data_IF_177831742161
#
_entry.id   IF_177831742161
#
_cell.length_a   1.000
_cell.length_b   1.000
_cell.length_c   1.000
_cell.angle_alpha   90.00
_cell.angle_beta   90.00
_cell.angle_gamma   90.00
#
_symmetry.space_group_name_H-M   'P 1'
#
loop_
_entity.id
_entity.type
_entity.pdbx_description
1 polymer ?
#
# COMPACT_ATOMS: atom_id res chain seq x y z
N UNK A 1 27.58 -49.30 -7.37
CA UNK A 1 29.31 -49.23 -7.14
C UNK A 1 29.25 -48.09 -7.79
N UNK A 2 28.62 -46.88 -7.72
CA UNK A 2 29.39 -45.81 -6.98
C UNK A 2 30.24 -45.38 -8.21
N UNK A 3 30.23 -43.64 -8.99
CA UNK A 3 31.20 -43.08 -9.30
C UNK A 3 32.49 -42.25 -8.64
N UNK A 4 33.50 -42.28 -9.47
CA UNK A 4 34.44 -41.21 -9.14
C UNK A 4 35.36 -41.29 -10.20
N UNK A 5 35.54 -40.09 -11.17
CA UNK A 5 35.86 -38.55 -11.34
C UNK A 5 37.48 -38.98 -11.90
N UNK A 6 37.97 -39.02 -12.95
CA UNK A 6 38.44 -37.53 -13.43
C UNK A 6 40.19 -37.38 -12.96
N UNK A 7 40.85 -37.04 -14.55
CA UNK A 7 41.54 -35.88 -14.59
C UNK A 7 43.20 -36.31 -14.22
N UNK A 8 43.97 -36.38 -15.24
CA UNK A 8 45.04 -35.73 -15.27
C UNK A 8 46.18 -36.00 -15.94
N UNK A 9 46.51 -36.71 -17.39
CA UNK A 9 47.42 -35.84 -18.03
C UNK A 9 47.50 -35.62 -19.87
N UNK A 10 47.19 -34.57 -19.58
CA UNK A 10 47.63 -33.17 -20.16
C UNK A 10 48.86 -33.78 -20.79
N UNK A 11 49.41 -33.64 -21.98
CA UNK A 11 50.04 -32.71 -22.64
C UNK A 11 50.35 -32.91 -24.49
N UNK A 12 50.43 -32.02 -25.20
CA UNK A 12 50.96 -32.13 -26.77
C UNK A 12 49.85 -32.39 -27.53
N UNK A 13 49.74 -31.68 -28.98
CA UNK A 13 50.20 -30.55 -29.21
C UNK A 13 49.16 -29.70 -30.40
N UNK A 14 49.80 -28.63 -30.40
CA UNK A 14 49.43 -27.29 -31.40
C UNK A 14 49.26 -27.42 -32.41
N UNK A 15 48.61 -27.72 -33.47
CA UNK A 15 48.78 -26.38 -34.84
C UNK A 15 48.08 -26.35 -36.01
N UNK A 16 47.71 -25.13 -35.97
CA UNK A 16 47.13 -24.49 -37.55
C UNK A 16 45.91 -24.33 -38.08
N UNK A 17 45.10 -23.54 -38.48
CA UNK A 17 45.89 -21.76 -38.80
C UNK A 17 44.58 -21.06 -38.92
N UNK A 18 44.77 -19.88 -38.86
CA UNK A 18 43.83 -18.56 -39.39
C UNK A 18 43.86 -18.56 -40.99
N UNK A 19 42.82 -18.20 -41.78
CA UNK A 19 42.21 -17.07 -42.62
C UNK A 19 41.01 -16.43 -42.28
N UNK A 20 40.74 -15.78 -42.22
CA UNK A 20 39.72 -14.51 -43.23
C UNK A 20 40.13 -13.41 -42.30
N UNK A 21 40.56 -12.16 -43.28
CA UNK A 21 39.43 -11.07 -43.74
C UNK A 21 39.97 -9.74 -42.55
N UNK A 22 40.43 -8.83 -42.34
CA UNK A 22 41.30 -7.35 -42.03
C UNK A 22 40.11 -6.49 -43.17
N UNK A 23 39.52 -5.90 -42.66
CA UNK A 23 39.17 -4.37 -42.90
C UNK A 23 38.69 -3.60 -42.38
N UNK A 24 38.84 -2.60 -42.05
CA UNK A 24 39.30 -1.30 -41.00
C UNK A 24 38.42 -0.17 -41.58
N UNK A 25 37.74 0.91 -40.60
CA UNK A 25 36.95 1.61 -40.70
C UNK A 25 36.09 2.39 -41.50
N UNK A 26 34.65 2.63 -41.20
CA UNK A 26 34.40 4.25 -40.98
C UNK A 26 33.25 4.36 -39.76
N UNK A 27 33.67 5.29 -38.64
CA UNK A 27 33.12 6.38 -38.12
C UNK A 27 34.21 7.36 -38.04
N UNK A 28 33.17 8.43 -38.14
CA UNK A 28 32.32 9.28 -37.00
C UNK A 28 31.03 9.84 -37.37
N UNK A 29 30.38 10.79 -37.45
CA UNK A 29 30.71 12.08 -36.16
C UNK A 29 29.07 12.36 -35.32
N UNK A 30 29.71 11.94 -34.44
CA UNK A 30 28.37 13.26 -33.09
C UNK A 30 29.20 14.31 -32.80
N UNK A 31 28.40 15.18 -32.64
CA UNK A 31 28.91 16.90 -32.67
C UNK A 31 27.85 17.18 -31.21
N UNK A 32 28.85 17.44 -30.02
CA UNK A 32 28.20 18.74 -28.98
C UNK A 32 29.40 19.25 -28.80
N UNK A 33 29.71 20.76 -28.61
CA UNK A 33 30.47 21.79 -27.82
C UNK A 33 29.99 22.61 -28.62
N UNK A 34 28.86 24.01 -27.53
CA UNK A 34 28.95 24.85 -26.76
C UNK A 34 30.72 25.84 -26.61
N UNK A 35 30.85 26.74 -27.04
CA UNK A 35 30.23 28.29 -26.09
C UNK A 35 30.64 29.27 -26.38
N UNK A 36 29.85 30.68 -26.55
CA UNK A 36 30.78 31.98 -26.43
C UNK A 36 29.41 33.25 -26.45
N UNK A 37 29.37 33.53 -25.34
CA UNK A 37 28.26 34.80 -25.18
C UNK A 37 29.36 36.17 -25.23
N UNK A 38 28.69 37.23 -25.56
CA UNK A 38 28.48 37.90 -24.01
C UNK A 38 26.87 38.89 -24.18
N UNK A 39 26.38 39.30 -23.30
CA UNK A 39 25.27 39.83 -22.75
C UNK A 39 25.08 41.22 -23.04
N UNK A 40 24.32 41.29 -23.55
CA UNK A 40 23.55 43.47 -23.66
C UNK A 40 22.02 43.33 -23.63
N UNK A 41 21.84 43.94 -22.20
CA UNK A 41 20.17 43.38 -21.67
C UNK A 41 19.33 45.13 -22.50
N UNK A 42 18.12 45.34 -22.82
CA UNK A 42 17.08 45.60 -22.77
C UNK A 42 15.91 45.62 -23.19
N UNK A 43 15.04 44.99 -23.46
CA UNK A 43 13.44 45.64 -22.83
C UNK A 43 13.36 46.90 -23.49
N UNK A 44 12.13 46.88 -24.16
CA UNK A 44 10.73 46.94 -23.46
C UNK A 44 9.55 46.72 -24.42
N UNK A 45 8.66 45.85 -24.97
CA UNK A 45 7.59 45.42 -25.67
C UNK A 45 6.52 44.77 -25.00
N UNK A 46 5.84 45.19 -23.87
CA UNK A 46 4.97 43.48 -22.99
C UNK A 46 3.69 43.56 -24.09
N UNK A 47 3.26 42.67 -24.58
CA UNK A 47 1.86 41.74 -25.11
C UNK A 47 1.82 41.11 -23.48
N UNK A 48 0.95 41.50 -22.86
CA UNK A 48 0.16 40.76 -21.80
C UNK A 48 -0.77 39.40 -22.26
N UNK A 49 0.22 38.19 -21.67
CA UNK A 49 -0.67 37.04 -22.49
C UNK A 49 -1.31 36.60 -20.64
N UNK A 50 -2.55 36.68 -20.89
CA UNK A 50 -3.33 36.13 -19.54
C UNK A 50 -3.02 34.83 -19.39
N UNK A 51 -2.92 34.88 -17.86
CA UNK A 51 -2.12 33.41 -17.70
C UNK A 51 -3.79 32.37 -17.49
N UNK A 52 -3.89 31.20 -18.49
CA UNK A 52 -4.99 30.67 -17.96
C UNK A 52 -4.99 30.18 -16.88
N UNK A 53 -6.22 30.71 -16.56
CA UNK A 53 -7.02 30.14 -15.25
C UNK A 53 -6.72 28.31 -15.12
N UNK A 54 -5.88 28.12 -13.73
CA UNK A 54 -5.56 26.50 -13.95
C UNK A 54 -7.19 26.15 -13.28
N UNK A 55 -7.26 25.10 -14.15
CA UNK A 55 -8.78 24.39 -13.46
C UNK A 55 -8.87 24.54 -12.22
N UNK A 56 -9.87 24.56 -11.48
CA UNK A 56 -10.00 24.38 -10.36
C UNK A 56 -9.52 23.07 -9.68
N UNK A 57 -8.75 22.98 -8.70
CA UNK A 57 -8.45 21.68 -8.28
C UNK A 57 -9.67 21.95 -7.42
N UNK A 58 -10.23 20.15 -7.42
CA UNK A 58 -11.45 19.46 -6.95
C UNK A 58 -11.43 19.97 -5.48
N UNK A 59 -12.20 20.83 -4.91
CA UNK A 59 -12.04 21.27 -3.65
C UNK A 59 -12.46 20.15 -2.43
N UNK A 60 -11.25 19.41 -2.29
CA UNK A 60 -11.00 18.03 -0.96
C UNK A 60 -12.44 18.99 -0.36
N UNK A 61 -13.54 18.47 -0.34
CA UNK A 61 -14.66 18.35 1.02
C UNK A 61 -13.67 17.26 2.44
N UNK A 62 -13.52 18.31 3.44
CA UNK A 62 -13.11 17.27 4.37
C UNK A 62 -13.92 16.63 4.56
N UNK A 63 -13.46 15.40 4.85
CA UNK A 63 -14.02 13.73 5.90
C UNK A 63 -14.61 13.91 6.25
N UNK A 64 -16.16 13.84 6.17
CA UNK A 64 -16.89 13.91 7.45
C UNK A 64 -16.72 13.27 9.43
N UNK A 65 -16.23 11.88 8.85
CA UNK A 65 -15.61 11.93 9.94
C UNK A 65 -14.19 12.57 10.62
N UNK A 66 -13.32 12.96 9.97
CA UNK A 66 -12.25 13.98 10.59
C UNK A 66 -13.13 15.30 11.08
N UNK A 67 -14.23 15.64 10.95
CA UNK A 67 -14.99 16.57 11.52
C UNK A 67 -15.11 16.35 12.91
N UNK A 68 -16.09 15.03 12.51
CA UNK A 68 -16.55 14.56 13.74
C UNK A 68 -15.54 13.96 15.02
N UNK A 69 -14.23 13.99 14.69
CA UNK A 69 -13.09 13.57 15.53
C UNK A 69 -13.03 15.26 15.65
N UNK A 70 -12.61 16.38 15.13
CA UNK A 70 -12.31 17.43 15.96
C UNK A 70 -13.58 17.92 17.06
N UNK A 71 -14.43 17.98 16.24
CA UNK A 71 -16.35 18.40 17.27
C UNK A 71 -16.32 18.17 18.27
N UNK A 72 -16.48 16.19 18.24
CA UNK A 72 -17.00 15.64 19.47
C UNK A 72 -16.03 14.54 20.10
N UNK A 73 -15.37 13.95 19.24
CA UNK A 73 -14.51 12.70 19.50
C UNK A 73 -13.29 13.66 20.33
N UNK A 74 -12.45 14.70 20.22
CA UNK A 74 -11.88 15.72 20.57
C UNK A 74 -12.21 15.61 22.40
N UNK A 75 -12.96 16.37 22.36
CA UNK A 75 -13.23 17.05 23.54
C UNK A 75 -13.96 15.80 24.67
N UNK A 76 -14.82 15.02 24.18
CA UNK A 76 -15.23 13.33 24.77
C UNK A 76 -13.72 12.86 25.42
N UNK A 77 -12.98 12.77 24.80
CA UNK A 77 -11.72 11.65 25.49
C UNK A 77 -10.84 13.01 26.24
N UNK A 78 -10.60 14.23 25.83
CA UNK A 78 -10.33 15.08 27.04
C UNK A 78 -10.84 15.20 27.65
N UNK A 79 -12.19 15.18 28.26
CA UNK A 79 -12.95 14.58 29.61
C UNK A 79 -13.08 13.42 30.41
N UNK A 80 -12.43 12.10 29.51
CA UNK A 80 -12.73 11.17 30.18
C UNK A 80 -11.51 10.97 30.56
N UNK A 81 -9.99 11.06 29.67
CA UNK A 81 -8.95 10.31 30.49
C UNK A 81 -8.12 12.01 30.99
N UNK A 82 -8.80 12.77 31.17
CA UNK A 82 -8.26 14.58 31.31
C UNK A 82 -6.31 15.09 31.18
N UNK A 83 -6.59 14.71 29.68
CA UNK A 83 -5.18 15.03 29.26
C UNK A 83 -4.48 16.92 29.32
N UNK A 84 -3.68 16.51 30.02
CA UNK A 84 -2.88 17.84 30.31
C UNK A 84 -2.66 18.96 28.95
N UNK A 85 -2.15 18.09 27.75
CA UNK A 85 -1.91 18.82 26.64
C UNK A 85 -3.05 18.54 25.46
N UNK A 86 -3.64 19.05 24.38
CA UNK A 86 -4.59 19.13 23.55
C UNK A 86 -3.75 17.92 22.31
N UNK A 87 -2.43 18.53 22.55
CA UNK A 87 -1.57 17.15 21.06
C UNK A 87 -1.02 15.84 21.92
N UNK A 88 -1.87 15.38 23.19
CA UNK A 88 -1.50 14.42 23.97
C UNK A 88 -3.06 13.29 23.51
N UNK A 89 -4.23 13.84 22.87
CA UNK A 89 -5.14 13.33 22.50
C UNK A 89 -4.89 12.50 21.62
N UNK A 90 -5.32 10.82 21.77
CA UNK A 90 -4.64 10.28 20.55
C UNK A 90 -5.71 9.91 19.45
N UNK A 91 -4.59 10.17 17.80
CA UNK A 91 -5.10 10.37 16.59
C UNK A 91 -4.86 8.83 15.83
N UNK A 92 -5.61 8.82 14.68
CA UNK A 92 -5.31 7.71 13.74
C UNK A 92 -4.14 8.21 13.13
N UNK A 93 -3.09 7.55 13.01
CA UNK A 93 -1.82 7.68 12.34
C UNK A 93 -1.98 7.14 10.60
N UNK A 94 -2.37 5.69 10.48
CA UNK A 94 -2.45 5.12 9.58
C UNK A 94 -3.27 3.86 9.25
N UNK A 95 -3.74 3.40 8.41
CA UNK A 95 -4.58 1.85 8.03
C UNK A 95 -3.88 1.31 7.34
N UNK A 96 -3.21 0.35 7.66
CA UNK A 96 -2.85 -0.91 6.71
C UNK A 96 -3.88 -2.03 6.17
N UNK A 97 -4.11 -1.90 5.18
CA UNK A 97 -5.14 -3.51 4.26
C UNK A 97 -4.13 -4.41 3.74
N UNK A 98 -4.07 -5.05 4.06
CA UNK A 98 -3.22 -6.39 3.79
C UNK A 98 -4.03 -7.58 3.35
N UNK A 99 -3.58 -8.07 2.54
CA UNK A 99 -4.43 -8.93 1.85
C UNK A 99 -3.10 -10.88 1.70
N UNK A 100 -3.45 -11.65 2.19
CA UNK A 100 -2.99 -12.59 1.73
C UNK A 100 -3.39 -13.73 0.60
N UNK A 101 -2.50 -14.00 -0.42
CA UNK A 101 -2.97 -15.01 -1.61
C UNK A 101 -2.43 -16.18 -1.38
N UNK A 102 -3.28 -17.14 -1.30
CA UNK A 102 -2.04 -18.59 -0.68
C UNK A 102 -1.80 -19.01 -1.88
N UNK A 103 -2.95 -18.79 -3.14
CA UNK A 103 -2.99 -19.24 -4.44
C UNK A 103 -2.05 -18.85 -5.51
N UNK A 104 -1.86 -17.65 -4.98
CA UNK A 104 -0.26 -16.74 -5.74
C UNK A 104 0.71 -18.09 -6.14
N UNK A 105 0.82 -18.74 -5.31
CA UNK A 105 1.98 -20.31 -5.68
C UNK A 105 1.73 -20.65 -6.62
N UNK A 106 0.57 -20.91 -7.16
CA UNK A 106 0.09 -21.86 -8.56
C UNK A 106 -0.95 -20.79 -9.42
N UNK A 107 -1.17 -19.99 -8.94
CA UNK A 107 -1.46 -19.02 -9.82
C UNK A 107 -1.20 -17.22 -9.56
N UNK A 108 0.07 -17.10 -10.53
CA UNK A 108 0.30 -15.40 -10.26
C UNK A 108 -0.63 -14.30 -10.61
N UNK A 109 -1.45 -15.15 -11.78
CA UNK A 109 -2.73 -13.59 -12.00
C UNK A 109 -3.66 -13.54 -11.07
N UNK A 110 -3.98 -14.24 -9.62
CA UNK A 110 -4.44 -14.24 -8.99
C UNK A 110 -4.31 -12.93 -7.65
N UNK A 111 -2.72 -12.81 -7.88
CA UNK A 111 -2.09 -11.71 -7.35
C UNK A 111 -2.42 -9.97 -7.96
N UNK A 112 -2.61 -10.37 -9.59
CA UNK A 112 -2.89 -9.05 -9.88
C UNK A 112 -4.76 -9.07 -9.82
N UNK A 113 -5.64 -10.12 -9.79
CA UNK A 113 -6.56 -9.57 -9.46
C UNK A 113 -7.30 -9.24 -8.33
N UNK A 114 -6.14 -9.31 -7.49
CA UNK A 114 -6.64 -9.21 -5.73
C UNK A 114 -5.86 -7.57 -5.50
N UNK A 115 -5.04 -7.16 -6.65
CA UNK A 115 -4.54 -6.02 -6.71
C UNK A 115 -5.24 -4.78 -7.06
N UNK A 116 -6.05 -5.74 -8.31
CA UNK A 116 -6.94 -4.73 -8.70
C UNK A 116 -8.12 -4.44 -7.73
N UNK A 117 -8.69 -5.13 -6.97
CA UNK A 117 -10.02 -5.33 -5.66
C UNK A 117 -9.46 -4.39 -4.90
N UNK A 118 -8.17 -4.58 -4.14
CA UNK A 118 -7.70 -3.29 -3.36
C UNK A 118 -7.48 -2.12 -4.04
N UNK A 119 -7.29 -2.00 -5.09
CA UNK A 119 -7.32 -0.59 -5.74
C UNK A 119 -8.28 0.22 -5.41
N UNK A 120 -9.23 -0.75 -6.26
CA UNK A 120 -10.94 -0.35 -6.12
C UNK A 120 -11.46 0.17 -4.69
N UNK A 121 -10.93 -0.61 -3.94
CA UNK A 121 -11.78 -0.54 -2.68
C UNK A 121 -10.63 0.78 -1.99
N UNK A 122 -9.36 0.92 -2.27
CA UNK A 122 -8.36 1.61 -1.11
C UNK A 122 -8.42 3.33 -2.14
N UNK A 123 -8.35 2.76 -3.64
CA UNK A 123 -8.62 4.25 -4.31
C UNK A 123 -6.88 4.65 -4.59
N UNK A 124 -6.13 3.70 -4.14
CA UNK A 124 -4.56 3.58 -4.23
C UNK A 124 -3.69 2.33 -4.53
N UNK A 125 -2.61 2.29 -5.48
CA UNK A 125 -2.33 1.14 -6.19
C UNK A 125 -1.35 0.70 -4.78
N UNK A 126 -2.21 -0.94 -4.72
CA UNK A 126 -1.20 -1.24 -3.96
C UNK A 126 0.02 -1.60 -4.44
N UNK A 127 0.47 -2.41 -2.95
CA UNK A 127 2.12 -2.60 -3.29
C UNK A 127 2.11 -4.41 -2.83
N UNK A 128 2.67 -4.92 -3.96
CA UNK A 128 2.70 -6.59 -4.37
C UNK A 128 3.75 -6.82 -3.07
N UNK A 129 3.34 -7.66 -1.93
CA UNK A 129 4.24 -8.94 -1.13
C UNK A 129 5.05 -9.77 -1.57
N UNK A 130 6.52 -9.59 -1.90
CA UNK A 130 7.25 -10.76 -2.36
C UNK A 130 7.61 -11.82 -1.25
N UNK A 131 7.31 -12.93 -0.56
CA UNK A 131 8.31 -13.57 0.01
C UNK A 131 10.03 -13.11 0.53
N UNK A 132 10.18 -13.17 1.88
CA UNK A 132 11.82 -12.93 1.87
C UNK A 132 12.30 -14.19 2.29
N UNK A 133 11.95 -15.51 2.40
CA UNK A 133 12.47 -16.61 3.03
C UNK A 133 11.65 -17.94 2.26
N UNK A 134 12.14 -18.67 1.73
CA UNK A 134 11.66 -20.13 1.40
C UNK A 134 11.37 -20.67 2.13
N UNK A 135 10.19 -21.59 2.28
CA UNK A 135 10.20 -21.98 3.27
C UNK A 135 9.04 -23.37 2.44
N UNK A 136 9.85 -24.65 2.55
CA UNK A 136 9.32 -26.03 1.90
C UNK A 136 8.25 -26.18 2.51
N UNK A 137 7.50 -26.12 3.57
CA UNK A 137 6.16 -26.66 4.04
C UNK A 137 4.70 -25.88 3.20
N UNK A 138 5.24 -24.12 3.05
CA UNK A 138 4.47 -23.66 2.28
C UNK A 138 4.90 -23.79 0.23
N UNK A 139 5.71 -24.76 0.46
CA UNK A 139 5.86 -24.38 -1.19
C UNK A 139 6.59 -23.53 -1.87
N UNK A 140 7.19 -22.72 -1.05
CA UNK A 140 7.22 -21.03 -1.11
C UNK A 140 8.72 -20.68 -1.49
N UNK A 141 9.15 -19.81 -2.76
CA UNK A 141 10.28 -19.77 -2.94
C UNK A 141 10.94 -18.07 -2.12
N UNK A 142 11.74 -17.61 -1.71
CA UNK A 142 12.14 -16.19 -2.18
C UNK A 142 11.92 -15.86 -3.19
N UNK A 143 11.52 -14.37 -3.16
CA UNK A 143 11.14 -13.81 -4.38
C UNK A 143 9.42 -13.75 -4.94
N UNK A 144 8.91 -14.45 -4.67
CA UNK A 144 7.21 -15.18 -5.54
C UNK A 144 6.22 -14.00 -4.57
N UNK A 145 5.21 -13.65 -5.54
CA UNK A 145 4.51 -12.68 -4.85
C UNK A 145 3.41 -13.48 -4.03
N UNK A 146 2.66 -13.17 -3.07
CA UNK A 146 2.27 -14.13 -1.58
C UNK A 146 1.22 -12.53 -1.60
N UNK A 147 1.03 -12.16 -1.33
CA UNK A 147 -0.17 -10.93 -1.44
C UNK A 147 0.06 -9.52 -1.85
N UNK A 148 -1.12 -8.56 -1.60
CA UNK A 148 -0.63 -6.94 -1.73
C UNK A 148 -1.17 -6.57 -0.49
N UNK A 149 -0.36 -5.43 0.03
CA UNK A 149 -1.04 -4.53 0.46
C UNK A 149 -0.93 -2.76 0.48
N UNK A 150 -1.95 -2.26 1.16
CA UNK A 150 -1.81 -0.44 1.09
C UNK A 150 -1.85 0.15 2.44
N UNK A 151 -1.25 0.67 2.51
CA UNK A 151 -1.24 1.84 3.52
C UNK A 151 -1.68 3.47 3.17
N UNK A 152 -2.81 3.70 4.18
CA UNK A 152 -3.63 4.86 3.67
C UNK A 152 -3.11 5.83 5.24
N UNK A 153 -3.06 7.14 4.22
CA UNK A 153 -2.57 7.97 5.30
C UNK A 153 -3.83 9.26 4.54
N UNK A 154 -3.91 10.50 5.60
CA UNK A 154 -4.74 11.81 5.28
C UNK A 154 -5.69 11.65 5.43
N UNK A 155 -6.42 12.44 3.97
CA UNK A 155 -7.60 12.32 3.73
C UNK A 155 -8.29 10.86 3.31
N UNK A 156 -7.77 9.97 1.85
CA UNK A 156 -7.85 8.79 2.00
C UNK A 156 -7.89 7.69 2.80
N UNK A 157 -7.38 7.78 4.39
CA UNK A 157 -7.45 7.03 5.69
C UNK A 157 -8.78 7.41 6.34
N UNK A 158 -9.22 8.49 5.95
CA UNK A 158 -10.71 9.30 7.03
C UNK A 158 -11.69 8.42 6.05
N UNK A 159 -11.83 8.52 4.81
CA UNK A 159 -12.62 8.64 3.79
C UNK A 159 -12.91 7.01 3.31
N UNK A 160 -11.39 5.47 3.84
CA UNK A 160 -11.64 4.51 4.02
C UNK A 160 -12.08 3.99 5.39
N UNK A 161 -12.11 4.59 6.48
CA UNK A 161 -12.82 4.48 7.61
C UNK A 161 -13.99 4.68 7.50
N UNK A 162 -14.34 5.51 7.09
CA UNK A 162 -15.98 5.93 7.26
C UNK A 162 -16.87 5.01 6.60
N UNK A 163 -16.27 4.68 4.87
CA UNK A 163 -16.69 3.61 3.97
C UNK A 163 -16.97 2.15 4.92
N UNK A 164 -15.53 1.79 5.75
CA UNK A 164 -15.57 0.84 6.32
C UNK A 164 -16.51 0.61 7.88
N UNK A 165 -16.72 2.03 8.39
CA UNK A 165 -17.48 1.62 9.38
C UNK A 165 -19.01 1.93 8.97
N UNK A 166 -19.39 2.81 8.17
CA UNK A 166 -20.95 2.86 7.53
C UNK A 166 -21.37 2.38 6.60
N UNK A 167 -20.83 1.40 5.95
CA UNK A 167 -21.50 0.61 4.51
C UNK A 167 -20.50 -1.00 4.97
N UNK A 168 -19.60 -1.26 5.16
CA UNK A 168 -19.12 -2.68 4.86
C UNK A 168 -18.67 -3.46 6.18
N UNK A 169 -19.05 -3.20 7.40
CA UNK A 169 -19.07 -3.63 8.78
C UNK A 169 -20.47 -4.19 8.37
N UNK A 170 -21.72 -2.80 8.15
CA UNK A 170 -23.05 -4.03 8.82
C UNK A 170 -23.14 -4.98 7.65
N UNK A 171 -22.88 -4.77 6.35
CA UNK A 171 -22.75 -6.06 4.92
C UNK A 171 -22.28 -7.49 5.69
N UNK A 172 -21.20 -7.51 6.86
CA UNK A 172 -20.59 -8.60 7.20
C UNK A 172 -21.54 -9.96 7.07
N UNK A 173 -21.60 -10.75 6.68
CA UNK A 173 -22.54 -12.33 7.07
C UNK A 173 -22.53 -12.37 8.61
N UNK A 174 -23.63 -12.27 9.34
CA UNK A 174 -23.50 -12.74 10.95
C UNK A 174 -23.05 -12.05 11.63
N UNK A 175 -22.87 -10.50 11.57
CA UNK A 175 -22.25 -9.87 12.24
C UNK A 175 -22.46 -9.47 13.52
N UNK A 176 -21.65 -9.72 14.74
CA UNK A 176 -21.97 -9.95 16.28
C UNK A 176 -21.28 -8.60 17.33
N UNK A 177 -20.62 -7.81 15.97
CA UNK A 177 -19.78 -6.91 16.43
C UNK A 177 -18.38 -7.36 16.53
N UNK A 178 -17.54 -6.68 16.09
CA UNK A 178 -16.05 -6.60 16.15
C UNK A 178 -15.48 -6.89 17.56
N UNK A 179 -15.01 -7.95 18.32
CA UNK A 179 -14.05 -8.57 19.39
C UNK A 179 -13.27 -7.24 19.43
N UNK A 180 -13.41 -7.04 20.99
CA UNK A 180 -11.93 -6.32 21.77
C UNK A 180 -10.62 -7.02 21.54
N UNK A 181 -10.86 -8.38 21.35
CA UNK A 181 -9.34 -8.88 21.66
C UNK A 181 -8.60 -8.85 20.44
N UNK A 182 -8.79 -7.92 19.25
CA UNK A 182 -7.68 -7.07 18.11
C UNK A 182 -7.18 -6.26 18.47
N UNK A 183 -7.17 -5.84 19.99
CA UNK A 183 -6.26 -5.18 20.61
C UNK A 183 -4.82 -5.26 20.75
N UNK A 184 -3.66 -5.22 20.52
CA UNK A 184 -2.71 -5.21 20.70
C UNK A 184 -1.40 -4.92 22.10
N UNK A 185 -1.83 -4.51 22.95
CA UNK A 185 -1.59 -4.13 23.90
C UNK A 185 -0.62 -2.56 23.90
N UNK A 186 -0.98 -2.18 22.65
CA UNK A 186 0.01 -0.45 22.53
C UNK A 186 -1.11 0.06 21.68
N UNK A 187 -2.22 -0.18 22.12
CA UNK A 187 -3.50 1.07 21.29
C UNK A 187 -3.18 0.77 19.96
N UNK A 188 -2.88 -0.42 18.96
CA UNK A 188 -3.18 -0.88 17.79
C UNK A 188 -4.26 -1.49 17.69
N UNK A 189 -5.14 -1.74 17.35
CA UNK A 189 -5.94 -2.60 17.09
C UNK A 189 -6.09 -3.41 14.95
N UNK A 190 -6.24 -4.41 15.23
CA UNK A 190 -6.41 -5.37 13.84
C UNK A 190 -7.57 -6.38 14.30
N UNK A 191 -8.20 -6.52 13.00
CA UNK A 191 -8.87 -7.62 12.73
C UNK A 191 -9.35 -7.94 11.17
N UNK A 192 -9.49 -9.32 11.40
CA UNK A 192 -9.50 -9.69 9.83
C UNK A 192 -10.85 -10.11 9.29
N UNK A 193 -11.21 -9.32 8.42
CA UNK A 193 -12.51 -9.85 7.43
C UNK A 193 -12.35 -10.96 6.12
N UNK A 194 -13.45 -11.98 6.05
CA UNK A 194 -13.52 -12.85 5.51
C UNK A 194 -13.38 -12.91 4.10
N UNK A 195 -14.28 -11.81 3.42
CA UNK A 195 -14.86 -11.83 2.70
C UNK A 195 -14.78 -10.11 2.04
N UNK A 196 -14.05 -10.01 0.97
CA UNK A 196 -13.69 -8.76 0.08
C UNK A 196 -15.23 -8.31 -0.43
N UNK A 197 -15.82 -8.37 -0.42
CA UNK A 197 -17.64 -8.50 -0.97
C UNK A 197 -18.53 -7.56 -0.39
N UNK A 198 -17.63 -6.92 1.21
CA UNK A 198 -18.87 -6.31 1.92
C UNK A 198 -18.39 -4.83 1.44
N UNK A 199 -17.56 -4.37 0.36
CA UNK A 199 -16.98 -3.53 -0.56
C UNK A 199 -18.36 -3.22 -1.65
N UNK A 200 -18.94 -2.47 -1.45
CA UNK A 200 -19.90 -1.69 -2.38
C UNK A 200 -19.13 -1.50 -3.80
N UNK A 201 -18.11 -1.11 -4.05
CA UNK A 201 -16.99 -1.18 -5.28
C UNK A 201 -16.82 -2.43 -5.81
N UNK A 202 -16.97 -3.60 -4.98
CA UNK A 202 -16.45 -4.59 -6.04
C UNK A 202 -17.65 -5.12 -6.45
N UNK A 203 -17.55 -5.18 -7.63
CA UNK A 203 -18.67 -6.53 -8.17
C UNK A 203 -18.04 -7.78 -8.32
N UNK A 204 -19.54 -8.75 -7.80
CA UNK A 204 -19.58 -9.80 -7.78
C UNK A 204 -19.13 -10.46 -9.16
N UNK A 205 -19.81 -10.37 -10.04
CA UNK A 205 -19.25 -10.93 -11.31
C UNK A 205 -17.86 -10.64 -11.77
N UNK A 206 -16.88 -9.90 -11.37
CA UNK A 206 -16.04 -9.86 -11.56
C UNK A 206 -14.36 -10.24 -10.35
N UNK A 207 -15.36 -11.46 -9.71
CA UNK A 207 -14.95 -11.54 -8.46
C UNK A 207 -14.49 -13.25 -8.54
N UNK A 208 -13.07 -13.20 -9.23
CA UNK A 208 -12.70 -14.96 -9.39
C UNK A 208 -12.53 -15.91 -8.32
N UNK A 209 -12.96 -15.51 -7.15
CA UNK A 209 -12.70 -16.37 -5.85
C UNK A 209 -12.84 -15.23 -4.32
N UNK A 210 -13.26 -16.00 -3.64
CA UNK A 210 -13.60 -14.89 -2.04
C UNK A 210 -12.25 -15.09 -1.33
N UNK A 211 -11.39 -13.65 -1.44
CA UNK A 211 -10.57 -13.65 -0.35
C UNK A 211 -10.51 -12.75 1.02
N UNK A 212 -10.02 -13.19 1.73
CA UNK A 212 -10.29 -11.71 3.15
C UNK A 212 -9.37 -10.84 3.25
N UNK A 213 -9.10 -10.33 4.28
CA UNK A 213 -7.86 -9.15 4.37
C UNK A 213 -7.82 -8.63 6.07
N UNK A 214 -6.57 -8.25 5.90
CA UNK A 214 -6.60 -7.49 7.63
C UNK A 214 -6.33 -6.35 7.58
N UNK A 215 -7.40 -5.67 8.53
CA UNK A 215 -6.64 -4.23 8.48
C UNK A 215 -6.53 -4.15 10.25
N UNK A 216 -5.56 -3.11 9.71
CA UNK A 216 -5.16 -2.92 11.06
C UNK A 216 -4.83 -1.56 11.09
N UNK A 217 -5.33 -1.05 12.24
CA UNK A 217 -5.48 0.78 12.77
C UNK A 217 -4.63 0.87 13.67
N UNK A 218 -3.78 1.95 13.20
CA UNK A 218 -2.85 2.41 14.20
C UNK A 218 -2.82 3.84 14.63
N UNK A 219 -2.88 4.01 16.05
CA UNK A 219 -3.25 5.21 16.56
C UNK A 219 -1.63 5.37 17.32
N UNK A 220 -1.81 6.78 18.21
CA UNK A 220 -0.85 7.22 18.84
C UNK A 220 -1.27 6.98 20.40
N UNK A 221 -2.29 6.33 20.79
CA UNK A 221 -2.81 6.39 22.18
C UNK A 221 -1.25 4.84 22.43
N UNK A 222 -1.73 5.02 23.61
CA UNK A 222 -0.51 4.41 24.46
C UNK A 222 -0.87 2.80 25.11
N UNK A 223 -2.04 3.52 25.42
CA UNK A 223 -2.99 1.57 26.39
C UNK A 223 -4.31 1.47 24.96
N UNK A 224 -4.88 0.44 25.14
CA UNK A 224 -6.02 0.07 24.43
C UNK A 224 -6.91 0.58 25.31
N UNK A 225 -7.17 1.10 26.46
CA UNK A 225 -8.87 2.14 26.44
C UNK A 225 -8.65 2.89 26.07
N UNK A 226 -7.39 3.61 26.06
CA UNK A 226 -7.41 4.77 25.04
C UNK A 226 -7.94 4.84 23.88
N UNK A 227 -7.31 4.11 22.90
CA UNK A 227 -7.58 3.53 21.51
C UNK A 227 -9.32 3.04 21.44
N UNK A 228 -9.53 1.90 22.38
CA UNK A 228 -11.01 1.54 22.24
C UNK A 228 -11.87 2.80 22.42
N UNK A 229 -11.72 4.04 23.38
CA UNK A 229 -12.10 4.35 23.27
C UNK A 229 -12.84 5.34 22.46
N UNK A 230 -11.21 5.95 21.39
CA UNK A 230 -11.12 6.67 20.34
C UNK A 230 -12.04 5.91 19.01
N UNK A 231 -11.78 4.79 19.25
CA UNK A 231 -12.28 3.83 17.67
C UNK A 231 -13.85 3.64 18.00
N UNK A 232 -14.55 3.43 19.49
CA UNK A 232 -15.75 3.33 19.58
C UNK A 232 -16.58 4.45 19.45
N UNK A 233 -15.85 6.09 19.71
CA UNK A 233 -16.29 7.23 19.33
C UNK A 233 -16.38 7.38 17.97
N UNK A 234 -16.20 6.96 17.01
CA UNK A 234 -15.65 7.01 15.50
C UNK A 234 -16.76 6.20 15.00
N UNK A 235 -17.61 4.87 16.04
CA UNK A 235 -18.32 4.69 15.46
C UNK A 235 -18.46 3.11 15.07
N UNK A 236 -16.93 2.88 15.74
CA UNK A 236 -16.80 1.68 15.80
C UNK A 236 -17.65 0.43 16.30
N UNK A 237 -18.28 -0.70 15.81
CA UNK A 237 -19.52 -1.45 16.66
C UNK A 237 -18.90 -2.54 17.02
N UNK A 238 -18.08 -2.62 18.60
CA UNK A 238 -17.57 -3.70 18.81
C UNK A 238 -18.68 -4.46 19.92
N UNK A 239 -17.95 -5.58 19.50
CA UNK A 239 -19.24 -6.81 20.46
C UNK A 239 -19.54 -6.30 21.79
N UNK A 240 -20.99 -5.80 22.32
CA UNK A 240 -20.94 -6.39 23.38
C UNK A 240 -20.37 -7.43 23.97
N UNK A 241 -19.80 -7.55 25.19
CA UNK A 241 -18.97 -8.42 26.19
C UNK A 241 -20.50 -9.07 26.68
N UNK A 242 -20.60 -10.54 26.10
CA UNK A 242 -21.30 -11.69 26.62
C UNK A 242 -20.80 -12.50 27.77
#
# INVERSE_FOLDING_TARGET
>A
MANEETKKKAAKAEAGADAKGATKKKAPKEQAAAEAAPKGKKATGAKSQEPKAAEPKAQAVPPRLRERYKAEIVPQLTKRFSYKNPMQVPRVLKVVVNMGVGEAIQNPKAVDSAVADLQQIAGQKPSVRRARKSVSNFKLRAGVAVGCAVTLRGVRMWEFLDRLMTFAIPRIRDFRGIPRRGFDGRGNFTFGVKEQLIFPEIDYDTVDQIRGMDISIVTTARTDEEAFELLSGLGMPFARQA
#
